data_IF_051694975910
#
_entry.id   IF_051694975910
#
_cell.length_a   1.000
_cell.length_b   1.000
_cell.length_c   1.000
_cell.angle_alpha   90.00
_cell.angle_beta   90.00
_cell.angle_gamma   90.00
#
_symmetry.space_group_name_H-M   'P 1'
#
loop_
_entity.id
_entity.type
_entity.pdbx_description
1 polymer ?
#
# COMPACT_ATOMS: atom_id res chain seq x y z
N UNK A 1 -12.50 44.73 -42.03
CA UNK A 1 -11.42 43.63 -41.46
C UNK A 1 -12.27 42.87 -40.51
N UNK A 2 -12.57 41.10 -40.66
CA UNK A 2 -13.80 40.33 -39.70
C UNK A 2 -12.61 39.48 -39.57
N UNK A 3 -12.29 39.36 -38.21
CA UNK A 3 -11.43 38.62 -37.36
C UNK A 3 -12.10 37.37 -37.63
N UNK A 4 -11.34 36.04 -37.86
CA UNK A 4 -12.38 35.05 -37.31
C UNK A 4 -11.82 34.29 -35.81
N UNK A 5 -12.74 34.23 -35.33
CA UNK A 5 -13.04 33.65 -33.95
C UNK A 5 -12.28 32.24 -34.14
N UNK A 6 -11.35 32.13 -33.86
CA UNK A 6 -10.71 31.00 -33.27
C UNK A 6 -11.05 30.41 -32.36
N UNK A 7 -12.52 29.06 -32.59
CA UNK A 7 -12.91 28.29 -31.14
C UNK A 7 -11.64 27.43 -30.98
N UNK A 8 -10.57 27.56 -29.96
CA UNK A 8 -9.89 26.32 -29.64
C UNK A 8 -11.39 24.64 -28.78
N UNK A 9 -10.64 24.29 -29.86
CA UNK A 9 -11.20 22.50 -29.27
C UNK A 9 -10.04 22.57 -27.89
N UNK A 10 -10.88 22.98 -26.87
CA UNK A 10 -10.24 22.34 -25.51
C UNK A 10 -9.99 21.13 -26.11
N UNK A 11 -8.76 20.80 -25.66
CA UNK A 11 -8.39 18.77 -25.91
C UNK A 11 -9.42 18.17 -24.64
N UNK A 12 -10.20 17.75 -24.62
CA UNK A 12 -10.50 16.61 -23.64
C UNK A 12 -9.96 16.19 -23.35
N UNK A 13 -8.77 15.97 -22.69
CA UNK A 13 -7.81 14.85 -22.25
C UNK A 13 -9.02 13.34 -21.83
N UNK A 14 -9.62 12.67 -22.39
CA UNK A 14 -9.93 11.99 -22.53
C UNK A 14 -9.42 10.99 -20.84
N UNK A 15 -9.30 11.38 -19.75
CA UNK A 15 -8.96 10.80 -18.52
C UNK A 15 -10.39 9.63 -18.54
N UNK A 16 -10.61 8.64 -19.48
CA UNK A 16 -11.18 7.43 -18.78
C UNK A 16 -10.69 7.05 -17.73
N UNK A 17 -11.49 6.64 -16.64
CA UNK A 17 -11.44 6.73 -14.97
C UNK A 17 -10.21 5.38 -15.26
N UNK A 18 -9.45 5.53 -14.65
CA UNK A 18 -7.85 4.85 -14.74
C UNK A 18 -8.31 3.50 -13.59
N UNK A 19 -8.72 2.49 -14.27
CA UNK A 19 -9.18 1.35 -12.60
C UNK A 19 -8.36 1.68 -11.31
N UNK A 20 -8.55 1.32 -10.37
CA UNK A 20 -7.90 1.91 -8.82
C UNK A 20 -7.99 0.19 -8.72
N UNK A 21 -6.83 -0.22 -8.35
CA UNK A 21 -6.62 -1.90 -8.04
C UNK A 21 -6.09 -1.79 -6.89
N UNK A 22 -6.25 -2.47 -6.13
CA UNK A 22 -5.89 -3.03 -4.31
C UNK A 22 -5.70 -4.31 -4.18
N UNK A 23 -3.90 -4.01 -4.26
CA UNK A 23 -3.12 -5.70 -3.84
C UNK A 23 -2.23 -6.04 -2.75
N UNK A 24 -2.78 -6.82 -1.80
CA UNK A 24 -1.68 -7.34 -0.97
C UNK A 24 -2.80 -8.61 0.07
N UNK A 25 -2.29 -8.73 1.25
CA UNK A 25 -2.52 -9.49 2.15
C UNK A 25 -4.12 -9.43 2.71
N UNK A 26 -4.01 -9.86 3.64
CA UNK A 26 -5.38 -10.41 4.51
C UNK A 26 -6.07 -8.77 4.94
N UNK A 27 -5.16 -7.35 5.11
CA UNK A 27 -5.61 -5.90 5.12
C UNK A 27 -6.55 -5.66 4.07
N UNK A 28 -6.01 -6.07 2.53
CA UNK A 28 -6.48 -5.63 1.56
C UNK A 28 -7.69 -6.36 1.46
N UNK A 29 -7.48 -7.90 1.45
CA UNK A 29 -8.63 -8.65 1.52
C UNK A 29 -10.31 -8.55 2.32
N UNK A 30 -9.88 -7.91 3.06
CA UNK A 30 -10.98 -7.35 4.15
C UNK A 30 -12.10 -5.83 3.79
N UNK A 31 -10.82 -5.09 3.46
CA UNK A 31 -11.11 -3.85 3.10
C UNK A 31 -12.89 -3.97 1.58
N UNK A 32 -13.26 -3.19 2.41
CA UNK A 32 -14.64 -2.75 1.88
C UNK A 32 -14.38 -1.26 0.65
N UNK A 33 -13.22 -1.94 -0.17
CA UNK A 33 -13.10 -0.86 -1.38
C UNK A 33 -13.79 0.34 -2.42
N UNK A 34 -15.45 -1.09 -2.50
CA UNK A 34 -16.65 -0.05 -3.30
C UNK A 34 -17.00 0.82 -2.62
N UNK A 35 -17.33 0.50 -1.47
CA UNK A 35 -17.75 1.50 -0.09
C UNK A 35 -17.23 2.56 -0.25
N UNK A 36 -15.17 2.25 0.21
CA UNK A 36 -14.65 3.26 0.19
C UNK A 36 -14.20 4.52 -1.16
N UNK A 37 -14.41 3.89 -1.80
CA UNK A 37 -14.38 4.71 -3.42
C UNK A 37 -15.01 4.26 -4.32
N UNK A 38 -16.44 5.34 -4.05
CA UNK A 38 -17.74 4.75 -4.74
C UNK A 38 -17.54 5.43 -6.22
N UNK A 39 -17.30 6.45 -6.13
CA UNK A 39 -16.47 7.38 -7.48
C UNK A 39 -15.63 6.24 -8.63
N UNK A 40 -14.73 5.70 -8.24
CA UNK A 40 -14.00 5.01 -8.69
C UNK A 40 -14.47 3.55 -9.23
N UNK A 41 -13.66 3.25 -10.63
CA UNK A 41 -13.60 1.74 -11.25
C UNK A 41 -12.77 1.01 -10.06
N UNK A 42 -12.89 0.24 -9.03
CA UNK A 42 -12.20 -0.31 -8.03
C UNK A 42 -12.14 -2.11 -8.58
N UNK A 43 -11.05 -2.54 -8.12
CA UNK A 43 -10.72 -3.98 -7.97
C UNK A 43 -9.90 -4.11 -6.64
N UNK A 44 -10.57 -5.59 -5.86
CA UNK A 44 -9.67 -5.92 -4.51
C UNK A 44 -9.52 -7.10 -4.97
N UNK A 45 -7.84 -7.41 -5.38
CA UNK A 45 -7.30 -8.46 -5.23
C UNK A 45 -6.44 -8.86 -4.17
N UNK A 46 -6.95 -8.70 -2.61
CA UNK A 46 -6.60 -8.82 -1.74
C UNK A 46 -6.78 -10.39 -1.47
N UNK A 47 -5.56 -11.31 -0.99
CA UNK A 47 -5.50 -12.48 -0.49
C UNK A 47 -4.99 -12.93 1.24
N UNK A 48 -6.06 -13.43 1.65
CA UNK A 48 -5.56 -13.41 3.34
C UNK A 48 -4.64 -14.40 2.96
N UNK A 49 -3.35 -14.00 4.20
CA UNK A 49 -1.96 -15.01 4.47
C UNK A 49 -0.80 -14.58 3.20
N UNK A 50 -0.84 -13.66 2.42
CA UNK A 50 -0.40 -13.41 1.33
C UNK A 50 0.89 -12.54 1.68
N UNK A 51 2.01 -13.32 1.14
CA UNK A 51 3.68 -12.67 1.27
C UNK A 51 3.94 -11.65 0.18
N UNK A 52 4.95 -11.28 0.39
CA UNK A 52 4.68 -10.43 -0.74
C UNK A 52 5.43 -11.29 -2.35
N UNK A 53 6.32 -12.07 -2.09
CA UNK A 53 6.80 -13.00 -3.29
C UNK A 53 5.89 -13.76 -3.72
N UNK A 54 4.16 -13.90 -3.23
CA UNK A 54 3.24 -14.32 -3.88
C UNK A 54 2.17 -13.29 -5.24
N UNK A 55 2.40 -12.30 -4.76
CA UNK A 55 1.81 -11.58 -5.71
C UNK A 55 2.23 -11.89 -7.01
N UNK A 56 3.61 -12.02 -7.69
CA UNK A 56 4.17 -11.97 -8.92
C UNK A 56 3.23 -13.75 -9.36
N UNK A 57 2.80 -14.45 -8.43
CA UNK A 57 2.78 -15.67 -9.13
C UNK A 57 1.16 -15.82 -9.54
N UNK A 58 0.44 -14.67 -9.00
CA UNK A 58 -1.46 -14.58 -9.21
C UNK A 58 -1.63 -14.08 -10.82
N UNK A 59 -0.71 -13.62 -11.62
CA UNK A 59 -0.65 -13.19 -13.38
C UNK A 59 -1.35 -11.96 -12.87
N UNK A 60 -1.41 -10.95 -12.63
CA UNK A 60 -2.59 -10.38 -12.53
C UNK A 60 -1.92 -8.87 -13.17
N UNK A 61 -2.98 -8.46 -13.70
CA UNK A 61 -2.58 -7.33 -15.07
C UNK A 61 -2.99 -6.11 -14.56
N UNK A 62 -1.56 -5.13 -14.02
CA UNK A 62 -1.53 -3.57 -13.80
C UNK A 62 -0.96 -2.65 -14.63
N UNK A 63 -0.71 -2.97 -15.30
CA UNK A 63 -0.01 -2.61 -16.53
C UNK A 63 -0.80 -1.02 -17.25
N UNK A 64 -0.65 0.10 -16.67
CA UNK A 64 -1.12 1.02 -16.86
C UNK A 64 -2.26 1.49 -16.04
N UNK A 65 -2.39 0.70 -14.84
CA UNK A 65 -3.46 1.00 -13.69
C UNK A 65 -2.78 1.95 -12.98
N UNK A 66 -3.50 2.28 -11.70
CA UNK A 66 -3.40 2.98 -10.70
C UNK A 66 -3.39 1.40 -9.52
N UNK A 67 -2.47 1.10 -9.15
CA UNK A 67 -1.93 0.40 -7.67
C UNK A 67 -2.10 0.62 -6.47
N UNK A 68 -2.70 -0.15 -5.46
CA UNK A 68 -2.71 0.65 -3.92
C UNK A 68 -2.18 -0.84 -3.43
N UNK A 69 -0.63 -0.73 -2.99
CA UNK A 69 -0.06 -1.82 -2.28
C UNK A 69 -0.48 -1.68 -0.45
N UNK A 70 -0.96 -2.90 -0.15
CA UNK A 70 -0.88 -2.93 1.10
C UNK A 70 0.12 -3.76 1.72
N UNK A 71 0.64 -4.93 2.16
CA UNK A 71 1.32 -6.55 2.18
C UNK A 71 2.62 -6.06 2.49
N UNK A 72 3.49 -7.00 3.55
CA UNK A 72 4.12 -7.24 4.44
C UNK A 72 4.69 -8.07 5.35
N UNK A 73 3.15 -7.79 6.11
CA UNK A 73 2.86 -8.57 7.54
C UNK A 73 3.34 -9.52 7.74
N UNK A 74 3.04 -10.38 7.12
CA UNK A 74 2.90 -12.16 6.92
C UNK A 74 4.55 -12.12 6.30
N UNK A 75 5.42 -11.38 6.03
CA UNK A 75 7.08 -11.31 5.26
C UNK A 75 7.75 -11.41 7.16
N UNK A 76 7.13 -10.72 8.18
CA UNK A 76 7.87 -10.61 9.08
C UNK A 76 8.03 -11.83 10.00
N UNK A 77 9.49 -12.43 9.77
CA UNK A 77 9.84 -13.23 11.07
C UNK A 77 11.06 -13.28 11.79
N UNK A 78 11.90 -14.09 12.02
CA UNK A 78 13.03 -14.17 12.89
C UNK A 78 14.12 -13.24 12.37
N UNK A 79 13.88 -13.30 10.92
CA UNK A 79 15.22 -12.82 10.18
C UNK A 79 15.32 -10.92 10.40
N UNK A 80 13.90 -10.32 10.75
CA UNK A 80 13.74 -9.06 10.87
C UNK A 80 14.12 -8.75 12.09
N UNK A 81 13.85 -9.73 13.11
CA UNK A 81 14.05 -9.41 14.57
C UNK A 81 15.35 -9.66 14.94
N UNK A 82 16.37 -10.18 14.21
CA UNK A 82 17.84 -10.74 14.42
C UNK A 82 18.87 -9.51 13.97
N UNK A 83 19.69 -8.76 14.61
CA UNK A 83 20.30 -7.67 14.40
C UNK A 83 21.32 -7.84 13.24
N UNK A 84 21.59 -9.26 13.33
CA UNK A 84 22.90 -9.33 12.08
C UNK A 84 21.92 -9.80 11.14
N UNK A 85 20.97 -9.99 10.53
CA UNK A 85 20.10 -10.44 9.30
C UNK A 85 19.02 -9.38 8.90
N UNK A 86 18.69 -8.39 10.06
CA UNK A 86 17.74 -7.74 9.58
C UNK A 86 18.20 -6.45 7.98
N UNK A 87 19.80 -5.94 8.02
CA UNK A 87 19.76 -5.11 7.21
C UNK A 87 19.82 -6.18 5.94
N UNK A 88 20.27 -7.29 5.79
CA UNK A 88 20.00 -7.66 4.54
C UNK A 88 18.36 -8.00 4.16
N UNK A 89 17.81 -8.50 5.37
CA UNK A 89 16.31 -9.14 4.67
C UNK A 89 15.30 -7.84 4.32
N UNK A 90 16.28 -6.49 4.90
CA UNK A 90 15.43 -4.76 4.43
C UNK A 90 15.51 -4.70 3.16
N UNK A 91 17.23 -5.03 2.89
CA UNK A 91 17.38 -4.56 1.78
C UNK A 91 16.93 -5.68 0.29
N UNK A 92 16.69 -6.94 0.97
CA UNK A 92 16.24 -7.97 0.09
C UNK A 92 14.68 -8.26 -0.15
N UNK A 93 13.61 -7.15 0.68
CA UNK A 93 12.79 -7.12 0.57
C UNK A 93 11.74 -5.71 0.13
N UNK A 94 13.11 -4.76 0.39
CA UNK A 94 12.57 -4.32 -0.75
C UNK A 94 12.69 -3.74 -2.40
N UNK A 95 13.95 -4.36 -2.67
CA UNK A 95 14.15 -5.03 -4.10
C UNK A 95 13.52 -5.87 -4.40
N UNK A 96 13.14 -6.67 -3.65
CA UNK A 96 11.44 -8.04 -4.03
C UNK A 96 10.32 -6.84 -4.39
N UNK A 97 10.14 -5.50 -3.63
CA UNK A 97 9.30 -4.88 -3.94
C UNK A 97 9.26 -3.88 -5.00
N UNK A 98 10.76 -3.29 -5.31
CA UNK A 98 10.93 -2.54 -6.52
C UNK A 98 10.73 -3.59 -8.10
N UNK A 99 11.23 -4.77 -7.03
CA UNK A 99 11.28 -5.84 -9.18
C UNK A 99 9.41 -6.48 -9.12
N UNK A 100 8.57 -6.34 -8.26
CA UNK A 100 7.20 -6.27 -8.24
C UNK A 100 6.90 -5.57 -8.99
N UNK A 101 6.98 -3.87 -8.42
CA UNK A 101 6.38 -3.41 -8.94
C UNK A 101 6.73 -2.84 -10.56
N UNK A 102 8.04 -3.00 -10.93
CA UNK A 102 8.88 -3.12 -11.98
C UNK A 102 8.00 -3.47 -13.27
N UNK A 103 7.54 -4.81 -12.58
CA UNK A 103 7.27 -6.25 -13.38
C UNK A 103 5.70 -5.79 -14.08
N UNK A 104 5.09 -5.23 -13.17
CA UNK A 104 3.57 -4.77 -12.92
C UNK A 104 3.56 -3.67 -14.09
N UNK A 105 4.47 -2.72 -14.03
CA UNK A 105 4.30 -1.18 -14.89
C UNK A 105 3.09 -0.34 -14.88
N UNK A 106 2.62 0.06 -13.58
CA UNK A 106 1.44 0.28 -13.18
C UNK A 106 1.83 1.83 -13.84
N UNK A 107 1.12 2.49 -13.80
CA UNK A 107 0.45 4.19 -14.19
C UNK A 107 1.36 4.89 -13.02
N UNK A 108 0.60 4.44 -11.72
CA UNK A 108 0.81 5.24 -10.39
C UNK A 108 1.08 3.91 -9.83
N UNK A 109 1.48 3.82 -8.59
CA UNK A 109 1.35 3.05 -7.22
C UNK A 109 1.50 3.93 -6.01
N UNK A 110 0.92 3.51 -5.18
CA UNK A 110 0.36 3.81 -3.75
C UNK A 110 0.80 2.89 -3.03
N UNK A 111 1.92 2.83 -2.43
CA UNK A 111 2.65 1.87 -1.36
C UNK A 111 1.91 2.54 0.11
N UNK A 112 0.92 1.46 0.88
CA UNK A 112 1.01 2.12 2.34
C UNK A 112 1.89 1.41 3.20
N UNK A 113 2.10 2.30 4.56
CA UNK A 113 3.33 1.82 5.31
C UNK A 113 2.56 0.33 5.80
N UNK A 114 3.22 -0.75 5.87
CA UNK A 114 3.37 -1.95 7.12
C UNK A 114 2.32 -1.09 8.12
N UNK A 115 1.49 -2.06 8.66
CA UNK A 115 0.83 -1.12 9.68
C UNK A 115 1.57 -2.08 11.20
N UNK A 116 1.68 -1.26 12.08
CA UNK A 116 1.98 -1.64 13.84
C UNK A 116 0.93 -2.96 14.16
N UNK A 117 1.46 -3.69 14.91
CA UNK A 117 1.14 -5.15 15.10
C UNK A 117 1.36 -4.97 17.03
N UNK A 118 0.05 -5.63 16.91
CA UNK A 118 -0.67 -5.84 19.00
C UNK A 118 -0.78 -7.26 19.08
N UNK A 119 -0.22 -8.29 18.38
CA UNK A 119 -0.76 -9.64 18.84
C UNK A 119 0.24 -9.92 20.10
N UNK A 120 -0.62 -10.79 21.07
CA UNK A 120 0.00 -11.30 22.43
C UNK A 120 1.03 -11.51 22.36
N UNK A 121 1.70 -12.79 21.16
CA UNK A 121 3.05 -13.49 20.68
C UNK A 121 3.69 -12.32 20.17
N UNK A 122 3.89 -11.60 19.58
CA UNK A 122 4.32 -10.45 18.86
C UNK A 122 5.83 -9.85 19.66
N UNK A 123 6.73 -10.52 18.94
CA UNK A 123 8.35 -9.42 19.95
C UNK A 123 8.13 -8.07 19.90
N UNK A 124 8.78 -7.60 21.36
CA UNK A 124 8.38 -5.80 21.33
C UNK A 124 9.35 -5.11 20.41
N UNK A 125 10.27 -5.68 19.78
CA UNK A 125 10.56 -5.12 19.04
C UNK A 125 10.37 -4.86 17.42
N UNK A 126 9.21 -5.68 17.37
CA UNK A 126 9.09 -6.01 15.83
C UNK A 126 8.08 -4.12 15.50
N UNK A 127 7.78 -3.50 16.26
CA UNK A 127 7.29 -2.32 15.82
C UNK A 127 8.34 -1.27 14.96
N UNK A 128 9.42 -1.55 16.22
CA UNK A 128 10.72 -0.61 15.75
C UNK A 128 11.33 -1.31 14.24
N UNK A 129 11.22 -2.46 14.35
CA UNK A 129 11.48 -3.29 12.94
C UNK A 129 10.89 -3.02 12.08
N UNK A 130 9.54 -2.96 11.82
CA UNK A 130 8.72 -2.51 11.15
C UNK A 130 8.74 -0.76 10.42
N UNK A 131 9.10 -0.09 11.41
CA UNK A 131 9.28 1.13 11.42
C UNK A 131 10.83 1.37 10.22
N UNK A 132 11.71 0.99 10.33
CA UNK A 132 12.93 0.63 10.11
C UNK A 132 12.76 0.06 8.59
N UNK A 133 11.71 -0.77 8.48
CA UNK A 133 11.65 -1.18 6.67
C UNK A 133 10.86 -0.46 6.34
N UNK A 134 9.73 0.64 6.65
CA UNK A 134 8.70 1.57 6.42
C UNK A 134 9.74 2.26 5.41
N UNK A 135 10.85 2.84 6.48
CA UNK A 135 11.52 4.32 6.09
C UNK A 135 12.59 3.64 5.03
N UNK A 136 13.12 2.25 4.65
CA UNK A 136 13.83 1.66 3.85
C UNK A 136 12.41 1.60 2.43
N UNK A 137 11.17 1.38 2.38
CA UNK A 137 10.28 1.48 1.85
C UNK A 137 9.76 2.87 1.00
N UNK A 138 9.97 3.70 2.10
CA UNK A 138 9.09 4.98 1.79
C UNK A 138 10.44 5.71 0.58
N UNK A 139 11.82 5.53 1.07
CA UNK A 139 12.72 5.93 -0.22
C UNK A 139 12.38 5.52 -1.34
N UNK A 140 12.46 3.93 -1.40
CA UNK A 140 12.48 3.64 -2.35
C UNK A 140 11.34 3.35 -3.01
N UNK A 141 10.46 3.68 -2.51
CA UNK A 141 9.06 4.42 -3.34
C UNK A 141 9.48 5.78 -4.01
N UNK A 142 9.75 6.63 -2.93
CA UNK A 142 9.82 8.23 -3.62
C UNK A 142 10.66 8.01 -4.43
N UNK A 143 11.45 7.00 -4.94
CA UNK A 143 12.75 6.94 -6.12
C UNK A 143 11.83 6.99 -7.64
N UNK A 144 10.69 6.62 -7.52
CA UNK A 144 10.10 6.41 -8.52
C UNK A 144 8.99 6.95 -8.73
N UNK A 145 9.58 7.96 -10.02
CA UNK A 145 8.77 8.98 -10.56
C UNK A 145 6.89 8.21 -10.26
N UNK A 146 7.11 7.82 -9.93
CA UNK A 146 4.96 7.18 -10.73
C UNK A 146 4.91 6.53 -9.01
N UNK A 147 5.65 7.00 -8.09
CA UNK A 147 5.89 6.22 -6.79
C UNK A 147 4.74 7.31 -5.91
N UNK A 148 4.26 6.88 -4.93
CA UNK A 148 3.97 7.84 -3.76
C UNK A 148 3.97 6.65 -2.63
N UNK A 149 4.36 7.01 -1.75
CA UNK A 149 4.67 6.06 -0.28
C UNK A 149 3.58 7.25 0.44
N UNK A 150 2.35 6.35 0.92
CA UNK A 150 1.56 6.45 2.10
C UNK A 150 1.70 6.65 2.90
N UNK A 151 2.75 6.72 3.86
CA UNK A 151 3.19 6.96 5.39
C UNK A 151 1.26 7.01 6.55
N UNK A 152 0.81 6.04 7.04
CA UNK A 152 0.09 6.15 7.66
C UNK A 152 -0.09 5.35 9.31
N UNK A 153 1.47 5.25 9.54
CA UNK A 153 1.81 4.26 10.50
C UNK A 153 1.53 4.65 11.89
N UNK A 154 1.78 6.18 12.22
CA UNK A 154 1.94 6.72 13.25
C UNK A 154 0.37 7.16 13.75
N UNK A 155 -0.96 7.06 12.68
CA UNK A 155 -2.12 7.03 12.90
C UNK A 155 -2.51 5.68 13.42
N UNK A 156 -2.15 4.74 13.51
CA UNK A 156 -2.39 3.43 13.64
C UNK A 156 -1.58 3.01 15.39
N UNK A 157 -0.81 4.25 15.78
CA UNK A 157 0.10 3.76 17.09
C UNK A 157 -0.56 4.21 18.13
N UNK A 158 -0.75 3.39 19.21
CA UNK A 158 -0.98 3.69 20.65
C UNK A 158 0.04 2.74 21.91
N UNK A 159 0.60 3.27 22.31
CA UNK A 159 1.63 2.88 23.45
C UNK A 159 2.63 2.22 22.44
N UNK A 160 3.41 2.39 21.60
CA UNK A 160 4.21 1.65 20.75
C UNK A 160 3.40 0.61 20.31
N UNK A 161 2.38 0.52 19.33
CA UNK A 161 1.49 -1.18 19.29
C UNK A 161 0.71 -0.28 18.46
N UNK A 162 -0.06 -1.46 17.71
CA UNK A 162 -1.48 -1.02 16.94
C UNK A 162 -2.58 -0.80 18.38
N UNK A 163 -3.60 0.58 17.56
CA UNK A 163 -4.38 0.70 18.82
C UNK A 163 -5.41 -0.17 18.66
N UNK A 164 -6.16 -0.70 19.93
CA UNK A 164 -7.23 -1.92 19.86
C UNK A 164 -8.45 -0.95 19.43
N UNK A 165 -8.76 -0.14 19.46
CA UNK A 165 -9.99 0.73 18.84
C UNK A 165 -9.98 0.57 17.41
N UNK A 166 -8.61 0.35 16.74
CA UNK A 166 -9.06 0.28 15.46
C UNK A 166 -8.66 -1.00 14.74
N UNK A 167 -8.79 -2.07 15.71
CA UNK A 167 -8.28 -3.51 15.27
C UNK A 167 -9.08 -4.55 16.07
N UNK A 168 -9.44 -5.23 15.27
CA UNK A 168 -10.31 -6.66 15.82
C UNK A 168 -9.52 -7.87 16.56
N UNK A 169 -8.51 -7.78 16.35
CA UNK A 169 -7.49 -9.37 16.57
C UNK A 169 -5.66 -8.27 17.32
N UNK A 170 -5.89 -7.29 16.66
CA UNK A 170 -3.90 -6.62 17.26
C UNK A 170 -3.41 -6.55 15.48
N UNK A 171 -3.87 -7.00 14.78
CA UNK A 171 -3.72 -7.65 13.32
C UNK A 171 -4.90 -6.42 11.95
N UNK A 172 -5.61 -7.47 12.17
CA UNK A 172 -6.73 -6.67 11.20
C UNK A 172 -7.75 -5.83 12.32
N UNK A 173 -7.82 -5.07 10.68
CA UNK A 173 -8.54 -3.34 11.02
C UNK A 173 -10.33 -3.92 11.32
N UNK A 174 -11.02 -3.11 12.27
CA UNK A 174 -12.02 -2.30 12.24
C UNK A 174 -12.64 -1.39 11.40
N UNK A 175 -13.95 -1.37 11.28
CA UNK A 175 -14.38 -0.43 10.43
C UNK A 175 -13.83 1.09 11.01
N UNK A 176 -13.48 1.38 11.77
CA UNK A 176 -12.24 2.98 12.51
C UNK A 176 -11.02 2.84 11.68
N UNK A 177 -10.30 1.75 11.72
CA UNK A 177 -8.93 1.58 11.27
C UNK A 177 -9.10 1.63 9.86
N UNK A 178 -10.09 1.03 8.98
CA UNK A 178 -10.59 1.40 7.51
C UNK A 178 -10.68 2.70 7.27
N UNK A 179 -11.62 3.23 7.96
CA UNK A 179 -11.85 4.76 7.64
C UNK A 179 -10.66 5.55 7.68
N UNK A 180 -9.74 5.32 8.81
CA UNK A 180 -8.41 5.97 8.55
C UNK A 180 -7.53 5.66 7.24
N UNK A 181 -7.68 4.01 6.62
CA UNK A 181 -7.14 3.99 5.58
C UNK A 181 -7.34 4.82 4.30
N UNK A 182 -9.34 4.99 4.27
CA UNK A 182 -9.82 5.48 3.44
C UNK A 182 -9.66 7.03 3.10
N UNK A 183 -9.44 7.67 4.34
CA UNK A 183 -9.36 9.39 4.41
C UNK A 183 -7.65 9.28 3.97
N UNK A 184 -6.80 8.65 4.48
CA UNK A 184 -5.27 8.80 4.02
C UNK A 184 -5.20 8.48 2.29
N UNK A 185 -5.46 7.66 2.07
CA UNK A 185 -5.05 7.32 0.32
C UNK A 185 -6.17 8.24 -0.46
N UNK A 186 -7.23 8.38 0.54
CA UNK A 186 -7.96 9.95 -0.68
C UNK A 186 -7.62 11.23 -1.15
N UNK A 187 -6.06 11.37 -0.07
CA UNK A 187 -5.65 12.63 -0.07
C UNK A 187 -4.58 12.72 -1.24
N UNK A 188 -3.76 11.49 -1.49
CA UNK A 188 -3.05 11.17 -2.67
C UNK A 188 -3.41 10.61 -4.05
N UNK A 189 -4.50 9.86 -4.29
CA UNK A 189 -5.54 9.96 -5.23
C UNK A 189 -5.29 11.02 -6.27
#
# INVERSE_FOLDING_TARGET
MMLPLMVGLGACSNDESTELCFVGDSLVAGWDTYSAFPTRIVRNDGVGGAHLEDLLTWNLDYRGKDVVMLVGTNNMGSAILNDNTRPQFIADFVEEYRHTIETWAPRRVFVISILPRNFKNDNERLNSCIQELNLALSQMVESLDYGTFVDVYDYFLYEGKLNMDYSLDGLHLNDLGYNILNVRLAKVL
#
